data_IF_404140411851
#
_entry.id   IF_404140411851
#
_cell.length_a   1.000
_cell.length_b   1.000
_cell.length_c   1.000
_cell.angle_alpha   90.00
_cell.angle_beta   90.00
_cell.angle_gamma   90.00
#
_symmetry.space_group_name_H-M   'P 1'
#
loop_
_entity.id
_entity.type
_entity.pdbx_description
1 polymer ?
#
# COMPACT_ATOMS: atom_id res chain seq x y z
N UNK A 1 -11.08 6.42 -13.48
CA UNK A 1 -10.18 6.25 -12.32
C UNK A 1 -8.63 6.06 -13.25
N UNK A 2 -7.53 7.05 -13.08
CA UNK A 2 -6.67 7.15 -13.88
C UNK A 2 -6.03 5.57 -13.24
N UNK A 3 -5.67 4.67 -14.02
CA UNK A 3 -4.39 3.61 -14.00
C UNK A 3 -3.03 4.55 -13.95
N UNK A 4 -2.04 3.88 -13.15
CA UNK A 4 -0.98 4.39 -12.48
C UNK A 4 -0.86 5.35 -11.52
N UNK A 5 0.16 5.87 -10.29
CA UNK A 5 0.46 6.53 -10.04
C UNK A 5 -0.30 7.95 -9.82
N UNK A 6 -0.27 8.53 -8.22
CA UNK A 6 -0.30 10.19 -8.51
C UNK A 6 0.49 10.67 -8.60
N UNK A 7 0.31 12.58 -8.67
CA UNK A 7 1.43 13.26 -8.61
C UNK A 7 1.83 13.63 -7.65
N UNK A 8 3.18 14.25 -7.00
CA UNK A 8 3.62 14.74 -5.82
C UNK A 8 4.57 13.77 -5.24
N UNK A 9 4.39 14.50 -3.96
CA UNK A 9 5.50 13.47 -2.76
C UNK A 9 5.01 12.13 -2.92
N UNK A 10 5.74 11.02 -3.00
CA UNK A 10 5.54 9.44 -2.73
C UNK A 10 4.96 9.41 -1.61
N UNK A 11 5.14 9.94 -0.44
CA UNK A 11 4.11 9.44 0.73
C UNK A 11 3.71 10.53 1.54
N UNK A 12 3.08 11.56 0.30
CA UNK A 12 2.16 12.55 0.78
C UNK A 12 0.67 12.16 1.39
N UNK A 13 -0.11 12.59 2.70
CA UNK A 13 -0.96 12.09 3.28
C UNK A 13 -0.96 10.78 4.32
N UNK A 14 0.31 10.08 4.32
CA UNK A 14 0.46 8.90 4.67
C UNK A 14 1.25 9.42 6.29
N UNK A 15 0.76 7.96 7.46
CA UNK A 15 1.11 8.61 8.89
C UNK A 15 2.61 7.95 8.50
N UNK A 16 3.49 8.57 9.63
CA UNK A 16 4.62 8.33 10.00
C UNK A 16 5.62 7.94 8.65
N UNK A 17 5.14 9.14 7.57
CA UNK A 17 6.03 9.07 6.30
C UNK A 17 7.84 8.83 6.58
N UNK A 18 8.38 9.08 7.43
CA UNK A 18 9.66 9.03 7.36
C UNK A 18 10.13 7.59 7.74
N UNK A 19 9.75 6.53 7.76
CA UNK A 19 10.14 5.17 7.86
C UNK A 19 9.78 5.07 6.41
N UNK A 20 9.47 5.70 5.21
CA UNK A 20 9.17 4.88 4.36
C UNK A 20 10.40 5.42 3.00
N UNK A 21 11.52 4.54 2.90
CA UNK A 21 12.61 4.74 1.87
C UNK A 21 11.72 4.86 0.35
N UNK A 22 11.67 5.27 -0.41
CA UNK A 22 11.39 5.34 -1.55
C UNK A 22 12.40 4.28 -2.83
N UNK A 23 11.59 3.52 -3.06
CA UNK A 23 12.67 2.47 -4.16
C UNK A 23 12.50 2.69 -5.48
N UNK A 24 11.02 3.06 -5.79
CA UNK A 24 10.53 3.30 -6.73
C UNK A 24 9.11 4.08 -6.94
N UNK A 25 9.74 5.64 -7.50
CA UNK A 25 8.17 6.80 -7.08
C UNK A 25 6.38 6.12 -7.68
N UNK A 26 6.65 5.18 -8.75
CA UNK A 26 5.56 4.69 -9.54
C UNK A 26 5.65 3.22 -9.53
N UNK A 27 5.43 2.35 -9.11
CA UNK A 27 5.34 0.64 -9.10
C UNK A 27 4.15 -0.09 -9.52
N UNK A 28 4.37 -0.66 -10.70
CA UNK A 28 2.99 -1.81 -10.57
C UNK A 28 2.97 -2.82 -9.94
N UNK A 29 2.13 -3.73 -9.03
CA UNK A 29 2.15 -4.80 -8.52
C UNK A 29 0.54 -5.53 -8.89
N UNK A 30 0.86 -7.36 -9.48
CA UNK A 30 -0.45 -7.82 -9.48
C UNK A 30 -0.38 -8.89 -8.78
N UNK A 31 -1.38 -9.64 -7.97
CA UNK A 31 -1.62 -10.74 -7.76
C UNK A 31 -3.05 -11.04 -7.35
N UNK A 32 -2.84 -11.94 -5.84
CA UNK A 32 -4.33 -12.57 -5.87
C UNK A 32 -4.02 -12.03 -3.84
N UNK A 33 -5.34 -11.63 -3.37
CA UNK A 33 -5.60 -11.43 -1.97
C UNK A 33 -5.65 -12.20 -1.58
N UNK A 34 -4.84 -12.46 -0.39
CA UNK A 34 -4.68 -13.52 1.05
C UNK A 34 -5.43 -13.05 2.32
N UNK A 35 -5.19 -12.14 2.61
CA UNK A 35 -5.93 -11.42 3.30
C UNK A 35 -6.02 -9.95 3.68
N UNK A 36 -7.32 -9.06 4.08
CA UNK A 36 -7.35 -7.59 4.15
C UNK A 36 -7.77 -7.27 5.59
N UNK A 37 -6.99 -6.16 6.21
CA UNK A 37 -6.96 -6.01 7.21
C UNK A 37 -7.51 -4.45 7.41
N UNK A 38 -7.77 -4.10 8.57
CA UNK A 38 -8.19 -2.32 9.05
C UNK A 38 -7.31 -1.73 10.21
N UNK A 39 -6.46 -1.06 10.26
CA UNK A 39 -5.97 -0.60 11.10
C UNK A 39 -5.85 0.68 11.96
N UNK A 40 -5.52 0.60 12.95
CA UNK A 40 -6.10 1.88 14.17
C UNK A 40 -6.08 3.64 13.61
N UNK A 41 -4.90 3.54 11.99
CA UNK A 41 -4.61 4.81 11.45
C UNK A 41 -5.49 4.73 10.27
N UNK A 42 -6.49 3.81 9.87
CA UNK A 42 -7.41 3.67 9.48
C UNK A 42 -7.13 3.37 8.37
N UNK A 43 -5.62 2.96 7.97
CA UNK A 43 -5.43 2.04 6.44
C UNK A 43 -5.93 0.84 6.31
N UNK A 44 -5.74 0.34 4.80
CA UNK A 44 -6.18 -1.15 5.10
C UNK A 44 -4.94 -1.88 4.16
N UNK A 45 -4.22 -2.80 5.46
CA UNK A 45 -3.47 -3.60 4.70
C UNK A 45 -3.98 -4.87 3.91
N UNK A 46 -3.68 -5.11 2.72
CA UNK A 46 -3.88 -5.62 1.80
C UNK A 46 -2.39 -6.76 1.61
N UNK A 47 -2.79 -7.56 2.14
CA UNK A 47 -1.60 -9.01 1.51
C UNK A 47 -1.86 -9.71 0.79
N UNK A 48 -0.93 -9.88 -0.31
CA UNK A 48 -1.42 -10.59 -1.80
C UNK A 48 -0.12 -11.36 -2.14
N UNK A 49 -0.35 -12.51 -2.41
CA UNK A 49 0.34 -13.52 -3.04
C UNK A 49 0.89 -12.89 -4.88
N UNK A 50 2.01 -12.29 -4.96
CA UNK A 50 2.06 -11.84 -6.15
C UNK A 50 1.95 -12.51 -7.23
N UNK A 51 1.96 -12.08 -8.48
CA UNK A 51 1.73 -13.12 -10.00
C UNK A 51 3.19 -13.26 -10.42
N UNK A 52 3.41 -14.18 -11.08
CA UNK A 52 4.77 -14.29 -11.38
C UNK A 52 5.43 -13.75 -12.54
N UNK A 53 6.64 -13.20 -12.51
CA UNK A 53 7.41 -12.18 -12.48
C UNK A 53 7.50 -10.68 -11.83
N UNK A 54 6.51 -10.76 -10.65
CA UNK A 54 6.37 -9.81 -9.47
C UNK A 54 7.21 -10.45 -7.97
N UNK A 55 7.64 -11.15 -8.27
CA UNK A 55 8.76 -11.89 -6.62
C UNK A 55 9.90 -10.96 -6.79
N UNK A 56 10.29 -10.27 -7.57
CA UNK A 56 11.65 -9.15 -7.57
C UNK A 56 11.34 -8.17 -6.51
N UNK A 57 10.42 -7.65 -6.40
CA UNK A 57 9.25 -7.12 -5.55
C UNK A 57 9.47 -6.80 -4.07
N UNK A 58 9.69 -8.60 -3.71
CA UNK A 58 9.91 -8.91 -2.43
C UNK A 58 11.14 -8.85 -1.78
N UNK A 59 11.49 -8.80 -0.41
CA UNK A 59 12.55 -9.48 0.18
C UNK A 59 12.37 -10.35 0.98
N UNK A 60 13.20 -10.29 1.73
CA UNK A 60 13.66 -11.15 2.78
C UNK A 60 12.43 -11.51 3.90
N UNK A 61 11.92 -10.11 4.29
CA UNK A 61 10.90 -9.58 5.46
C UNK A 61 9.23 -9.47 4.93
N UNK A 62 8.86 -9.98 3.21
CA UNK A 62 8.20 -10.35 2.72
C UNK A 62 7.49 -11.39 2.96
N UNK A 63 6.88 -11.46 4.30
CA UNK A 63 6.08 -12.53 4.40
C UNK A 63 4.77 -12.74 5.71
N UNK A 64 3.77 -13.18 5.14
CA UNK A 64 2.00 -13.57 5.54
C UNK A 64 2.28 -14.69 5.62
N UNK A 65 2.01 -15.35 7.31
CA UNK A 65 1.89 -16.64 7.96
C UNK A 65 2.59 -17.50 7.28
N UNK A 66 4.41 -17.18 7.44
CA UNK A 66 5.33 -18.12 7.00
C UNK A 66 5.41 -18.23 5.31
N UNK A 67 4.71 -17.43 4.45
CA UNK A 67 4.62 -17.50 2.76
C UNK A 67 4.80 -16.11 2.17
N UNK A 68 5.85 -16.07 0.70
CA UNK A 68 5.95 -14.83 0.14
C UNK A 68 4.46 -13.98 0.00
N UNK A 69 4.82 -13.17 0.32
CA UNK A 69 3.46 -12.04 0.23
C UNK A 69 3.63 -10.38 0.25
N UNK A 70 3.36 -10.03 -0.48
CA UNK A 70 3.12 -8.73 -0.49
C UNK A 70 2.56 -7.39 -0.02
N UNK A 71 2.97 -6.75 0.86
CA UNK A 71 1.64 -5.58 1.40
C UNK A 71 1.65 -4.63 0.52
N UNK A 72 0.33 -4.05 0.36
CA UNK A 72 -0.02 -2.80 0.11
C UNK A 72 -1.20 -2.23 0.79
N UNK A 73 -1.21 -0.82 1.15
CA UNK A 73 -1.97 -0.21 2.30
C UNK A 73 -2.78 1.16 1.33
N UNK A 74 -3.74 0.67 1.03
CA UNK A 74 -4.64 1.75 0.78
C UNK A 74 -5.20 2.92 2.16
N UNK A 75 -4.35 3.71 2.13
CA UNK A 75 -4.21 4.80 3.00
C UNK A 75 -5.57 5.95 3.24
N UNK A 76 -6.53 6.50 4.28
CA UNK A 76 -7.26 7.63 4.10
C UNK A 76 -7.23 8.65 3.18
N UNK A 77 -8.48 9.56 2.58
CA UNK A 77 -7.83 10.19 1.95
C UNK A 77 -7.52 11.83 2.81
N UNK A 78 -6.29 11.34 3.34
CA UNK A 78 -5.93 13.04 3.75
C UNK A 78 -5.40 14.24 2.47
N UNK A 79 -5.31 15.41 3.18
CA UNK A 79 -4.72 16.46 2.42
C UNK A 79 -3.49 15.89 2.40
N UNK A 80 -3.04 16.14 0.83
CA UNK A 80 -1.62 16.04 0.10
C UNK A 80 -0.31 16.62 0.31
N UNK A 81 -0.98 18.15 0.83
CA UNK A 81 0.14 19.00 1.51
C UNK A 81 0.76 19.37 2.66
N UNK A 82 0.03 18.10 3.70
CA UNK A 82 0.54 18.04 4.99
C UNK A 82 0.40 16.11 5.21
N UNK A 83 1.18 16.13 6.27
CA UNK A 83 1.44 14.46 6.56
C UNK A 83 0.55 14.57 7.64
N UNK A 84 -0.42 13.37 8.25
CA UNK A 84 -0.88 13.52 9.57
C UNK A 84 -0.70 12.67 10.81
N UNK A 85 -0.15 13.99 11.45
CA UNK A 85 0.47 14.03 12.47
C UNK A 85 0.99 12.52 13.31
N UNK A 86 -0.67 11.65 13.84
CA UNK A 86 -0.55 10.63 14.39
C UNK A 86 -1.68 9.56 14.01
N UNK A 87 -1.57 8.10 14.19
CA UNK A 87 -2.76 7.43 13.81
C UNK A 87 -4.08 7.78 13.47
N UNK A 88 -4.35 8.37 14.92
CA UNK A 88 -6.00 8.80 15.01
C UNK A 88 -6.03 9.92 14.70
N UNK A 89 -4.92 11.16 13.94
CA UNK A 89 -5.25 11.91 13.12
C UNK A 89 -5.31 11.46 11.41
N UNK A 90 -4.31 10.81 11.14
CA UNK A 90 -4.99 9.80 9.79
C UNK A 90 -6.49 9.17 9.69
N UNK A 91 -6.93 8.98 10.74
CA UNK A 91 -7.58 7.92 11.05
C UNK A 91 -9.18 8.81 10.63
N UNK A 92 -9.00 9.92 11.09
CA UNK A 92 -9.95 10.93 11.20
C UNK A 92 -10.20 11.90 9.30
N UNK A 93 -9.06 11.40 8.83
CA UNK A 93 -9.00 11.98 7.31
C UNK A 93 -10.80 11.56 6.73
N UNK A 94 -10.95 11.98 5.43
CA UNK A 94 -12.36 11.26 4.33
C UNK A 94 -11.31 9.81 4.33
N UNK A 95 -12.61 8.84 4.37
CA UNK A 95 -12.27 7.57 3.24
C UNK A 95 -11.48 7.35 2.16
N UNK A 96 -10.55 6.86 2.12
CA UNK A 96 -10.33 6.68 0.49
C UNK A 96 -11.31 6.17 -0.69
N UNK A 97 -11.64 6.46 -2.08
CA UNK A 97 -12.22 6.36 -3.10
C UNK A 97 -12.02 5.50 -3.51
N UNK A 98 -10.72 4.46 -3.17
CA UNK A 98 -10.73 3.27 -4.07
C UNK A 98 -10.86 2.12 -3.47
N UNK A 99 -11.30 0.78 -4.56
CA UNK A 99 -12.09 -0.21 -4.23
C UNK A 99 -11.41 -0.71 -3.10
N UNK A 100 -11.97 -1.18 -2.19
CA UNK A 100 -11.06 -2.25 -1.20
C UNK A 100 -11.15 -3.98 -1.30
N UNK A 101 -10.36 -4.54 -1.92
CA UNK A 101 -10.50 -5.80 -2.21
C UNK A 101 -10.62 -6.68 -1.28
N UNK A 102 -11.49 -8.03 -1.78
CA UNK A 102 -11.79 -9.09 -0.43
C UNK A 102 -10.35 -10.08 -0.89
N UNK A 103 -10.63 -11.28 0.33
CA UNK A 103 -9.91 -12.02 -0.17
C UNK A 103 -10.13 -13.25 -1.49
N UNK A 104 -9.23 -13.73 -2.06
CA UNK A 104 -9.40 -13.98 -3.28
C UNK A 104 -9.50 -13.43 -4.94
N UNK A 105 -9.72 -12.11 -4.54
CA UNK A 105 -9.61 -11.15 -5.50
C UNK A 105 -8.50 -11.09 -6.23
N UNK A 106 -8.16 -10.98 -7.86
CA UNK A 106 -6.87 -10.86 -7.98
C UNK A 106 -6.90 -8.96 -8.47
N UNK A 107 -6.09 -8.86 -8.13
CA UNK A 107 -5.46 -6.85 -8.06
C UNK A 107 -4.48 -6.58 -9.07
N UNK A 108 -4.89 -5.62 -9.43
CA UNK A 108 -3.53 -4.74 -10.04
C UNK A 108 -3.70 -3.07 -9.56
N UNK A 109 -2.20 -3.05 -8.73
CA UNK A 109 -2.40 -1.72 -7.93
C UNK A 109 -1.35 -1.10 -8.64
N UNK A 110 -1.16 0.36 -8.48
CA UNK A 110 -0.30 1.27 -8.67
C UNK A 110 -0.07 2.06 -7.52
N UNK A 111 1.38 2.62 -7.10
CA UNK A 111 1.64 3.07 -6.34
C UNK A 111 3.33 3.29 -5.55
N UNK A 112 3.88 3.85 -4.67
CA UNK A 112 5.26 4.11 -4.43
C UNK A 112 5.74 2.81 -3.84
N UNK A 113 6.41 2.15 -4.66
CA UNK A 113 7.12 1.13 -3.88
C UNK A 113 7.93 1.67 -2.76
N UNK A 114 8.05 1.16 -1.43
CA UNK A 114 8.76 1.91 -0.58
C UNK A 114 9.53 0.16 0.24
N UNK A 115 10.72 0.87 0.96
CA UNK A 115 11.19 0.07 1.90
C UNK A 115 10.36 0.38 3.50
N UNK A 116 9.50 -0.18 4.21
CA UNK A 116 8.99 0.08 5.65
C UNK A 116 10.23 -0.51 6.03
N UNK A 117 10.99 0.88 6.91
CA UNK A 117 12.45 0.86 7.68
C UNK A 117 11.97 0.35 8.92
N UNK A 118 10.88 0.26 9.43
CA UNK A 118 10.29 0.13 10.52
C UNK A 118 10.02 -1.51 11.08
N UNK A 119 9.47 -1.99 9.99
CA UNK A 119 8.98 -3.21 9.61
C UNK A 119 10.01 -4.50 9.04
N UNK A 120 10.96 -3.60 8.17
CA UNK A 120 11.99 -4.19 7.07
C UNK A 120 11.06 -4.80 5.77
N UNK A 121 10.29 -4.52 5.73
CA UNK A 121 9.45 -5.23 4.04
C UNK A 121 9.32 -4.32 2.98
N UNK A 122 9.27 -4.60 1.86
CA UNK A 122 9.03 -3.74 0.70
C UNK A 122 7.37 -4.05 0.59
N UNK A 123 6.72 -2.47 0.10
CA UNK A 123 5.44 -2.59 -0.04
C UNK A 123 4.81 -1.60 -1.08
N UNK A 124 3.84 -1.61 -1.10
CA UNK A 124 3.20 -0.44 -1.97
C UNK A 124 2.54 0.40 -1.29
N UNK A 125 2.61 1.66 -0.90
CA UNK A 125 2.42 2.57 0.18
C UNK A 125 2.33 4.34 -0.30
N UNK A 126 1.35 4.97 -0.23
CA UNK A 126 0.29 4.61 -0.41
C UNK A 126 -0.11 4.04 -2.05
N UNK A 127 -0.96 3.22 -2.04
CA UNK A 127 -1.82 2.43 -3.50
C UNK A 127 -2.55 4.23 -3.80
N UNK A 128 -2.25 4.65 -5.15
CA UNK A 128 -2.97 5.69 -6.06
C UNK A 128 -3.60 4.75 -6.70
N UNK A 129 -3.84 3.89 -7.09
CA UNK A 129 -4.94 3.29 -7.91
C UNK A 129 -5.03 1.45 -7.91
N UNK A 130 -6.26 1.39 -8.17
CA UNK A 130 -6.29 0.04 -8.19
C UNK A 130 -7.14 -0.81 -8.85
N UNK A 131 -7.14 -1.59 -9.41
CA UNK A 131 -8.68 -2.21 -10.57
C UNK A 131 -8.29 -4.03 -9.74
N UNK A 132 -9.60 -4.51 -9.80
CA UNK A 132 -10.23 -6.07 -9.16
C UNK A 132 -10.97 -6.71 -10.38
N UNK A 133 -10.43 -7.72 -10.64
CA UNK A 133 -10.36 -8.69 -11.17
C UNK A 133 -11.08 -10.19 -10.94
#
# INVERSE_FOLDING_TARGET
MTVGCRSGAPEAGVHNPDRLLVLDPCKQATGTVVDVAREDDGDYHIWFKPDAGYESLLNSENHFQARPAMLAEIVPACPLDSNPSNAPAAARCPKTKLAIPVIGNHISIWGPWVLDTDHGWQEIHPVDSIQIG
#
